data_IF_187327694682
#
_entry.id   IF_187327694682
#
_cell.length_a   1.000
_cell.length_b   1.000
_cell.length_c   1.000
_cell.angle_alpha   90.00
_cell.angle_beta   90.00
_cell.angle_gamma   90.00
#
_symmetry.space_group_name_H-M   'P 1'
#
loop_
_entity.id
_entity.type
_entity.pdbx_description
1 polymer ?
#
# COMPACT_ATOMS: atom_id res chain seq x y z
N UNK A 1 21.95 9.18 7.32
CA UNK A 1 21.33 8.51 7.54
C UNK A 1 22.18 6.85 7.27
N UNK A 2 22.66 6.15 8.37
CA UNK A 2 23.00 4.87 7.86
C UNK A 2 21.99 3.98 8.51
N UNK A 3 21.84 2.81 7.38
CA UNK A 3 20.17 1.88 7.74
C UNK A 3 20.74 1.44 9.24
N UNK A 4 20.36 1.11 10.08
CA UNK A 4 20.30 0.16 11.33
C UNK A 4 20.58 -1.02 10.95
N UNK A 5 21.66 -2.14 11.04
CA UNK A 5 21.61 -3.40 11.12
C UNK A 5 20.99 -4.39 11.08
N UNK A 6 20.17 -3.85 11.89
CA UNK A 6 18.93 -4.72 12.15
C UNK A 6 18.06 -4.92 10.84
N UNK A 7 17.43 -3.79 10.60
CA UNK A 7 16.70 -3.49 9.41
C UNK A 7 17.21 -4.03 7.91
N UNK A 8 18.68 -3.88 7.50
CA UNK A 8 19.00 -5.19 6.73
C UNK A 8 18.64 -6.25 6.60
N UNK A 9 18.30 -6.52 7.23
CA UNK A 9 18.28 -8.40 7.70
C UNK A 9 15.88 -8.60 6.90
N UNK A 10 15.24 -7.33 7.73
CA UNK A 10 13.96 -7.82 6.63
C UNK A 10 13.97 -7.03 5.85
N UNK A 11 15.09 -6.95 4.95
CA UNK A 11 14.99 -6.30 3.66
C UNK A 11 15.24 -7.72 3.03
N UNK A 12 16.68 -8.21 3.24
CA UNK A 12 16.51 -9.26 2.77
C UNK A 12 15.72 -10.74 2.02
N UNK A 13 14.48 -10.85 3.42
CA UNK A 13 13.07 -11.93 3.76
C UNK A 13 12.48 -11.38 1.94
N UNK A 14 12.16 -9.89 1.50
CA UNK A 14 11.30 -9.95 0.53
C UNK A 14 12.32 -9.95 -0.84
N UNK A 15 13.80 -10.19 -0.97
CA UNK A 15 13.86 -10.84 -1.96
C UNK A 15 14.10 -12.20 -2.56
N UNK A 16 14.79 -12.93 -1.46
CA UNK A 16 14.04 -14.43 -1.59
C UNK A 16 12.69 -14.67 -2.59
N UNK A 17 11.72 -13.65 -1.85
CA UNK A 17 10.50 -14.38 -2.65
C UNK A 17 10.41 -13.90 -4.02
N UNK A 18 11.46 -13.23 -4.62
CA UNK A 18 11.32 -12.74 -5.93
C UNK A 18 12.52 -13.75 -6.95
N UNK A 19 13.31 -14.09 -6.44
CA UNK A 19 14.29 -14.57 -7.21
C UNK A 19 14.48 -16.29 -7.29
N UNK A 20 13.75 -17.05 -6.74
CA UNK A 20 12.90 -18.36 -6.55
C UNK A 20 12.38 -18.73 -7.58
N UNK A 21 12.75 -18.80 -9.04
CA UNK A 21 12.57 -19.72 -9.98
C UNK A 21 12.91 -19.69 -11.40
N UNK A 22 14.08 -20.72 -11.72
CA UNK A 22 14.49 -21.31 -12.02
C UNK A 22 15.13 -21.12 -13.64
N UNK A 23 16.01 -21.11 -13.81
CA UNK A 23 16.88 -20.63 -15.61
C UNK A 23 17.32 -22.38 -15.24
N UNK A 24 17.24 -22.51 -16.59
CA UNK A 24 17.47 -23.81 -17.38
C UNK A 24 18.42 -23.58 -18.01
N UNK A 25 20.27 -24.00 -17.27
CA UNK A 25 21.37 -23.58 -18.51
C UNK A 25 21.43 -24.79 -18.97
N UNK A 26 21.60 -24.25 -20.45
CA UNK A 26 22.01 -24.92 -21.44
C UNK A 26 23.44 -24.49 -21.55
N UNK A 27 24.02 -25.90 -21.12
CA UNK A 27 25.36 -26.21 -21.81
C UNK A 27 25.85 -27.04 -21.93
N UNK A 28 25.99 -27.59 -23.07
CA UNK A 28 26.19 -28.84 -23.48
C UNK A 28 27.86 -29.33 -23.47
N UNK A 29 27.93 -30.76 -23.62
CA UNK A 29 29.25 -31.66 -23.64
C UNK A 29 30.76 -31.41 -23.14
N UNK A 30 31.32 -32.34 -22.18
CA UNK A 30 32.31 -33.05 -22.20
C UNK A 30 32.45 -33.85 -21.18
N UNK A 31 32.44 -34.97 -21.60
CA UNK A 31 32.79 -36.26 -20.61
C UNK A 31 34.15 -36.51 -19.52
N UNK A 32 33.79 -36.74 -18.64
CA UNK A 32 34.96 -38.26 -17.91
C UNK A 32 34.45 -38.98 -16.99
N UNK A 33 34.40 -39.99 -16.88
CA UNK A 33 34.31 -40.96 -16.04
C UNK A 33 35.18 -40.90 -14.80
N UNK A 34 34.62 -41.25 -13.40
CA UNK A 34 35.17 -42.39 -12.80
C UNK A 34 34.21 -42.03 -11.50
N UNK A 35 33.77 -43.67 -10.95
CA UNK A 35 33.27 -44.45 -9.60
C UNK A 35 33.63 -43.37 -8.31
N UNK A 36 31.99 -43.75 -7.56
CA UNK A 36 31.55 -44.43 -6.73
C UNK A 36 32.61 -44.57 -5.03
N UNK A 37 31.72 -43.58 -4.25
CA UNK A 37 31.41 -44.74 -2.91
C UNK A 37 29.98 -43.34 -1.87
N UNK A 38 29.59 -44.24 -1.77
CA UNK A 38 28.31 -44.20 -0.81
C UNK A 38 28.52 -43.08 0.41
N UNK A 39 27.62 -42.29 1.17
CA UNK A 39 27.39 -42.55 2.70
C UNK A 39 26.66 -41.00 3.14
N UNK A 40 25.76 -40.85 3.43
CA UNK A 40 25.13 -39.24 3.98
C UNK A 40 24.05 -38.55 3.76
N UNK A 41 22.95 -38.67 4.82
CA UNK A 41 21.67 -38.19 4.23
C UNK A 41 21.48 -36.57 4.38
N UNK A 42 20.91 -36.49 3.72
CA UNK A 42 20.26 -34.78 3.25
C UNK A 42 19.30 -34.89 4.46
N UNK A 43 19.01 -34.02 5.12
CA UNK A 43 18.21 -33.15 5.67
C UNK A 43 17.73 -31.26 5.05
N UNK A 44 16.97 -31.53 4.21
CA UNK A 44 16.83 -30.33 3.39
C UNK A 44 15.40 -30.31 2.08
N UNK A 45 14.67 -31.22 3.16
CA UNK A 45 12.80 -30.87 2.24
C UNK A 45 12.28 -30.52 2.57
N UNK A 46 12.02 -30.14 4.23
CA UNK A 46 10.89 -29.39 4.50
C UNK A 46 10.46 -28.65 4.67
N UNK A 47 11.45 -27.24 4.02
CA UNK A 47 11.08 -25.83 3.76
C UNK A 47 9.99 -25.02 2.86
N UNK A 48 10.16 -25.92 1.75
CA UNK A 48 9.21 -25.50 0.41
C UNK A 48 7.91 -25.95 0.60
N UNK A 49 7.21 -26.79 1.45
CA UNK A 49 5.60 -27.10 1.58
C UNK A 49 5.61 -25.93 2.61
N UNK A 50 5.96 -25.08 3.16
CA UNK A 50 5.36 -24.16 4.22
C UNK A 50 5.05 -23.06 3.23
N UNK A 51 5.96 -22.53 1.90
CA UNK A 51 5.51 -21.34 1.78
C UNK A 51 4.49 -21.52 0.64
N UNK A 52 4.60 -22.77 -0.12
CA UNK A 52 3.63 -22.63 -1.08
C UNK A 52 2.31 -22.98 -0.31
N UNK A 53 1.76 -23.14 1.18
CA UNK A 53 0.96 -23.18 1.32
C UNK A 53 0.38 -21.86 2.33
N UNK A 54 1.19 -21.52 2.47
CA UNK A 54 0.98 -19.82 2.91
C UNK A 54 0.10 -18.98 1.97
N UNK A 55 0.88 -19.09 0.52
CA UNK A 55 0.68 -18.73 -0.70
C UNK A 55 -1.00 -18.74 -1.43
N UNK A 56 -1.46 -19.96 -0.83
CA UNK A 56 -2.77 -20.39 -1.31
C UNK A 56 -3.67 -20.09 -0.28
N UNK A 57 -3.23 -19.47 0.90
CA UNK A 57 -4.57 -19.18 1.60
C UNK A 57 -4.85 -17.74 1.10
N UNK A 58 -4.54 -17.07 0.21
CA UNK A 58 -4.92 -15.62 -0.93
C UNK A 58 -5.59 -16.79 -2.19
N UNK A 59 -6.87 -17.51 -1.38
CA UNK A 59 -7.64 -18.10 -2.80
C UNK A 59 -8.51 -16.72 -2.91
N UNK A 60 -8.96 -16.39 -4.11
CA UNK A 60 -9.84 -15.94 -5.08
C UNK A 60 -11.49 -16.06 -4.32
N UNK A 61 -11.70 -15.36 -3.18
CA UNK A 61 -13.18 -15.38 -2.93
C UNK A 61 -14.17 -14.81 -4.22
N UNK A 62 -14.51 -15.91 -4.31
CA UNK A 62 -15.71 -15.93 -5.07
C UNK A 62 -16.74 -14.94 -3.86
N UNK A 63 -17.47 -13.41 -4.54
CA UNK A 63 -18.48 -12.91 -3.30
C UNK A 63 -19.82 -13.34 -3.66
N UNK A 64 -20.13 -14.14 -3.68
CA UNK A 64 -21.72 -14.42 -3.01
C UNK A 64 -22.25 -14.40 -1.94
N UNK A 65 -22.33 -13.43 -0.90
CA UNK A 65 -23.43 -13.58 0.31
C UNK A 65 -24.03 -12.13 0.68
N UNK A 66 -24.78 -11.46 0.41
CA UNK A 66 -25.44 -10.47 1.03
C UNK A 66 -25.20 -10.55 2.63
N UNK A 67 -23.74 -9.92 2.61
CA UNK A 67 -24.13 -9.51 4.00
C UNK A 67 -24.65 -7.97 4.46
N UNK A 68 -25.33 -7.97 5.30
CA UNK A 68 -26.61 -7.02 5.37
C UNK A 68 -25.29 -6.23 6.68
N UNK A 69 -25.26 -4.55 6.06
CA UNK A 69 -24.55 -3.60 7.00
C UNK A 69 -24.78 -3.59 8.12
N UNK A 70 -26.14 -3.85 8.27
CA UNK A 70 -27.10 -3.51 9.56
C UNK A 70 -26.45 -4.60 10.80
N UNK A 71 -26.03 -5.30 10.51
CA UNK A 71 -25.54 -6.78 11.54
C UNK A 71 -23.84 -6.92 11.18
N UNK A 72 -23.00 -5.68 10.50
CA UNK A 72 -21.53 -6.05 10.93
C UNK A 72 -21.44 -5.53 12.49
N UNK A 73 -21.54 -6.13 13.51
CA UNK A 73 -21.13 -5.80 15.19
C UNK A 73 -20.06 -5.52 14.51
N UNK A 74 -19.43 -3.94 14.07
CA UNK A 74 -17.78 -3.64 14.30
C UNK A 74 -17.85 -3.07 15.62
N UNK A 75 -17.28 -3.68 16.38
CA UNK A 75 -16.34 -3.23 17.64
C UNK A 75 -17.00 -2.49 18.39
N UNK A 76 -18.16 -3.17 19.56
CA UNK A 76 -18.18 -2.49 20.63
C UNK A 76 -17.63 -1.95 21.64
N UNK A 77 -16.78 -0.91 21.74
CA UNK A 77 -15.94 -0.84 23.02
C UNK A 77 -16.57 -0.65 23.78
N UNK A 78 -16.70 -1.32 25.60
CA UNK A 78 -17.64 -1.01 26.56
C UNK A 78 -16.69 0.46 27.12
N UNK A 79 -18.18 1.03 27.18
CA UNK A 79 -17.90 2.61 27.67
C UNK A 79 -16.57 2.44 29.35
N UNK A 80 -15.15 3.29 28.71
CA UNK A 80 -14.70 4.12 29.50
C UNK A 80 -14.43 5.86 29.65
N UNK A 81 -15.84 6.14 30.46
CA UNK A 81 -15.78 7.70 30.34
C UNK A 81 -14.82 7.87 30.99
N UNK A 82 -13.43 8.33 30.91
CA UNK A 82 -12.44 9.40 31.43
C UNK A 82 -12.65 10.36 30.24
N UNK A 83 -13.02 11.54 29.85
CA UNK A 83 -12.45 12.45 29.70
C UNK A 83 -11.28 13.05 29.47
N UNK A 84 -10.41 13.04 28.81
CA UNK A 84 -8.69 14.01 28.99
C UNK A 84 -8.78 14.94 27.96
N UNK A 85 -9.32 15.99 28.69
CA UNK A 85 -9.27 17.33 27.25
C UNK A 85 -8.23 17.17 27.09
N UNK A 86 -7.08 16.60 26.12
CA UNK A 86 -5.76 17.27 25.94
C UNK A 86 -5.93 18.37 24.68
N UNK A 87 -5.64 19.53 25.20
CA UNK A 87 -5.38 20.84 24.22
C UNK A 87 -4.42 20.64 23.20
N UNK A 88 -5.52 20.22 21.83
CA UNK A 88 -4.39 20.10 20.61
C UNK A 88 -4.08 21.11 20.46
N UNK A 89 -2.78 21.37 19.95
CA UNK A 89 -1.78 22.66 19.20
C UNK A 89 -2.81 21.97 17.83
N UNK A 90 -2.82 22.94 17.43
CA UNK A 90 -3.64 23.36 15.83
C UNK A 90 -2.60 23.74 14.78
N UNK A 91 -1.92 22.64 14.66
CA UNK A 91 -0.82 22.83 13.75
C UNK A 91 -1.34 23.19 12.37
N UNK A 92 -3.09 23.29 11.83
CA UNK A 92 -2.81 23.88 10.73
C UNK A 92 -4.44 23.56 10.49
N UNK A 93 -5.04 25.04 11.09
CA UNK A 93 -6.52 24.85 10.48
C UNK A 93 -6.39 25.78 9.19
N UNK A 94 -6.79 24.93 8.32
CA UNK A 94 -7.57 25.11 7.16
C UNK A 94 -8.35 26.23 7.36
N UNK A 95 -8.51 27.64 6.88
CA UNK A 95 -9.78 28.72 6.85
C UNK A 95 -10.81 27.81 6.18
N UNK A 96 -11.66 27.58 6.74
CA UNK A 96 -13.12 26.77 6.69
C UNK A 96 -13.66 26.71 5.24
N UNK A 97 -13.02 28.46 4.93
CA UNK A 97 -13.60 29.16 3.35
C UNK A 97 -13.06 28.74 2.56
N UNK A 98 -12.21 28.22 2.56
CA UNK A 98 -11.14 27.26 1.15
C UNK A 98 -11.13 25.56 1.32
N UNK A 99 -11.79 24.92 2.25
CA UNK A 99 -12.21 23.74 2.03
C UNK A 99 -12.76 23.44 0.98
N UNK A 100 -13.85 23.89 0.98
CA UNK A 100 -14.80 23.40 -0.53
C UNK A 100 -13.77 23.91 -1.77
N UNK A 101 -13.12 24.47 -1.69
CA UNK A 101 -12.70 25.11 -2.80
C UNK A 101 -11.69 24.04 -3.79
N UNK A 102 -10.58 23.68 -2.08
CA UNK A 102 -9.29 23.16 -2.46
C UNK A 102 -10.00 21.25 -2.77
N UNK A 103 -10.82 21.00 -1.75
CA UNK A 103 -11.51 20.39 -2.14
C UNK A 103 -12.38 19.37 -3.87
N UNK A 104 -13.11 20.50 -3.94
CA UNK A 104 -13.51 20.63 -5.58
C UNK A 104 -12.24 20.66 -6.94
N UNK A 105 -10.79 21.45 -6.75
CA UNK A 105 -9.99 21.26 -7.21
C UNK A 105 -9.41 20.03 -7.21
N UNK A 106 -9.30 19.05 -5.97
CA UNK A 106 -9.09 17.93 -6.08
C UNK A 106 -10.03 17.18 -7.07
N UNK A 107 -10.91 17.29 -6.79
CA UNK A 107 -11.99 16.28 -7.56
C UNK A 107 -12.16 16.44 -9.06
N UNK A 108 -11.52 17.69 -9.28
CA UNK A 108 -11.60 18.10 -10.68
C UNK A 108 -9.94 17.63 -11.08
N UNK A 109 -9.16 17.53 -10.44
CA UNK A 109 -7.87 17.05 -11.22
C UNK A 109 -8.27 14.93 -10.84
N UNK A 110 -8.35 15.00 -10.07
CA UNK A 110 -8.83 13.53 -9.77
C UNK A 110 -9.74 13.20 -11.15
N UNK A 111 -10.62 13.66 -12.00
CA UNK A 111 -11.52 13.13 -12.65
C UNK A 111 -10.47 13.21 -14.29
N UNK A 112 -9.71 14.30 -14.69
CA UNK A 112 -8.51 14.41 -15.67
C UNK A 112 -7.61 13.20 -15.23
N UNK A 113 -7.18 12.43 -13.96
CA UNK A 113 -6.18 11.57 -13.80
C UNK A 113 -6.72 10.05 -13.25
N UNK A 114 -8.15 10.13 -13.01
CA UNK A 114 -8.49 8.51 -13.38
C UNK A 114 -8.69 7.59 -14.45
N UNK A 115 -9.27 8.34 -15.47
CA UNK A 115 -8.82 7.84 -17.06
C UNK A 115 -7.57 7.01 -17.24
N UNK A 116 -6.55 7.43 -15.97
CA UNK A 116 -4.99 6.55 -16.38
C UNK A 116 -4.36 5.26 -16.14
N UNK A 117 -5.82 4.80 -14.70
CA UNK A 117 -5.28 3.34 -14.67
C UNK A 117 -6.34 2.79 -14.79
N UNK A 118 -5.89 1.39 -15.80
CA UNK A 118 -6.70 0.88 -16.08
C UNK A 118 -6.67 0.02 -14.90
N UNK A 119 -8.00 -0.13 -14.12
CA UNK A 119 -8.34 -0.97 -12.63
C UNK A 119 -8.15 -2.67 -13.10
N UNK A 120 -8.12 -3.02 -14.70
CA UNK A 120 -7.79 -4.14 -14.93
C UNK A 120 -6.39 -4.58 -15.62
N UNK A 121 -5.46 -3.62 -15.35
CA UNK A 121 -4.06 -3.94 -15.89
C UNK A 121 -3.58 -5.31 -16.10
N UNK A 122 -4.16 -6.21 -15.00
CA UNK A 122 -3.55 -7.68 -14.35
C UNK A 122 -3.80 -8.52 -15.31
N UNK A 123 -4.70 -7.91 -16.43
CA UNK A 123 -5.59 -9.04 -17.49
C UNK A 123 -4.31 -9.10 -18.98
N UNK A 124 -3.85 -8.05 -18.89
CA UNK A 124 -3.29 -8.43 -19.94
C UNK A 124 -1.22 -8.36 -19.47
N UNK A 125 -1.10 -8.53 -17.99
CA UNK A 125 0.33 -8.40 -17.64
C UNK A 125 0.69 -10.03 -17.90
N UNK A 126 1.62 -10.37 -18.47
CA UNK A 126 1.94 -11.98 -18.71
C UNK A 126 2.92 -12.44 -17.79
N UNK A 127 3.39 -11.63 -16.82
CA UNK A 127 4.32 -11.91 -15.70
C UNK A 127 4.64 -11.69 -14.69
N UNK A 128 3.59 -11.19 -14.09
CA UNK A 128 3.41 -10.97 -12.88
C UNK A 128 1.65 -10.97 -12.50
N UNK A 129 1.48 -10.43 -11.48
CA UNK A 129 0.21 -10.82 -10.72
C UNK A 129 -0.16 -10.14 -9.88
N UNK A 130 -1.35 -10.23 -9.28
CA UNK A 130 -1.57 -9.27 -7.81
C UNK A 130 -1.55 -9.76 -7.10
N UNK A 131 -0.57 -10.88 -6.77
CA UNK A 131 -0.01 -10.95 -5.44
C UNK A 131 1.22 -11.02 -5.32
N UNK A 132 2.03 -10.46 -6.64
CA UNK A 132 3.48 -9.99 -6.59
C UNK A 132 3.41 -8.60 -6.50
N UNK A 133 2.67 -7.64 -6.98
CA UNK A 133 2.04 -6.58 -6.85
C UNK A 133 1.96 -5.97 -5.18
N UNK A 134 1.24 -6.70 -4.86
CA UNK A 134 0.66 -7.04 -3.03
C UNK A 134 1.95 -7.02 -2.43
N UNK A 135 2.84 -7.30 -1.86
CA UNK A 135 4.30 -7.79 -1.97
C UNK A 135 5.44 -6.82 -2.02
N UNK A 136 5.56 -6.55 -3.59
CA UNK A 136 5.80 -4.89 -3.85
C UNK A 136 5.27 -3.96 -3.08
N UNK A 137 3.83 -3.91 -2.75
CA UNK A 137 3.28 -2.76 -1.68
C UNK A 137 3.38 -2.85 -0.62
N UNK A 138 3.55 -3.51 0.18
CA UNK A 138 3.83 -3.93 1.36
C UNK A 138 5.59 -3.40 1.86
N UNK A 139 6.02 -4.25 0.56
CA UNK A 139 7.75 -3.35 0.74
C UNK A 139 8.16 -2.12 0.62
N UNK A 140 7.55 -0.99 0.04
CA UNK A 140 7.15 0.33 -0.43
C UNK A 140 6.49 0.68 0.85
N UNK A 141 5.52 0.12 1.56
CA UNK A 141 5.32 0.62 2.92
C UNK A 141 6.41 0.58 4.20
N UNK A 142 6.75 -0.70 3.96
CA UNK A 142 8.23 -0.70 5.26
C UNK A 142 9.40 0.39 4.99
N UNK A 143 9.57 0.22 3.58
CA UNK A 143 10.85 1.36 2.95
C UNK A 143 10.58 3.10 3.36
N UNK A 144 9.01 3.23 2.81
CA UNK A 144 8.62 4.04 3.60
C UNK A 144 8.76 4.78 5.03
N UNK A 145 8.20 4.28 6.04
CA UNK A 145 8.60 3.80 7.16
C UNK A 145 9.66 4.15 7.96
N UNK A 146 10.92 3.47 6.97
CA UNK A 146 12.15 3.70 7.84
C UNK A 146 13.12 4.39 7.31
N UNK A 147 12.44 5.49 6.42
CA UNK A 147 13.27 6.45 5.72
C UNK A 147 12.21 7.82 6.04
N UNK A 148 11.61 7.69 6.95
CA UNK A 148 10.32 8.72 7.56
C UNK A 148 9.89 9.31 6.73
N UNK A 149 9.40 8.73 5.21
CA UNK A 149 9.09 9.67 4.10
C UNK A 149 7.46 10.16 4.52
N UNK A 150 7.44 11.33 3.74
CA UNK A 150 6.36 12.01 3.78
C UNK A 150 5.27 10.44 3.14
N UNK A 151 3.92 10.75 3.58
CA UNK A 151 2.81 9.93 2.86
C UNK A 151 2.32 10.12 1.27
N UNK A 152 1.80 11.19 1.25
CA UNK A 152 2.37 11.47 -0.10
C UNK A 152 2.95 10.74 -1.07
N UNK A 153 4.43 10.72 -0.62
CA UNK A 153 5.58 9.88 -1.49
C UNK A 153 5.05 8.62 -1.71
N UNK A 154 4.29 8.12 -0.58
CA UNK A 154 4.20 6.55 -0.91
C UNK A 154 2.76 6.48 -1.46
N UNK A 155 1.83 7.19 -1.33
CA UNK A 155 0.73 7.14 -2.70
C UNK A 155 1.25 7.29 -4.07
N UNK A 156 2.23 8.46 -4.19
CA UNK A 156 2.39 9.27 -5.59
C UNK A 156 3.15 7.92 -6.12
N UNK A 157 3.93 7.03 -5.61
CA UNK A 157 4.95 5.89 -5.81
C UNK A 157 4.11 5.11 -6.20
N UNK A 158 3.13 4.57 -5.47
CA UNK A 158 2.28 3.08 -6.14
C UNK A 158 1.59 3.62 -7.59
N UNK A 159 0.91 5.28 -7.46
CA UNK A 159 0.09 5.58 -8.47
C UNK A 159 0.93 5.64 -9.55
N UNK A 160 2.67 5.37 -9.95
CA UNK A 160 3.28 6.04 -10.84
C UNK A 160 3.32 4.35 -11.20
N UNK A 161 3.66 3.54 -10.35
CA UNK A 161 3.94 2.08 -10.70
C UNK A 161 2.61 1.17 -11.58
N UNK A 162 1.34 1.74 -10.90
CA UNK A 162 0.10 1.61 -11.60
C UNK A 162 -0.15 1.96 -12.72
N UNK A 163 0.36 2.91 -12.63
CA UNK A 163 -0.17 3.95 -14.42
C UNK A 163 0.79 3.56 -15.58
N UNK A 164 2.02 2.99 -14.94
CA UNK A 164 2.92 2.31 -15.87
C UNK A 164 2.93 1.05 -16.50
N UNK A 165 2.11 -0.13 -15.24
CA UNK A 165 1.72 -1.28 -15.20
C UNK A 165 0.00 -1.21 -16.45
N UNK A 166 -0.09 -0.23 -16.57
CA UNK A 166 -1.70 0.04 -17.10
C UNK A 166 -1.51 0.07 -18.44
N UNK A 167 0.22 0.67 -18.96
CA UNK A 167 0.28 0.93 -20.05
C UNK A 167 1.94 0.14 -20.92
N UNK A 168 2.13 -1.07 -19.91
CA UNK A 168 3.26 -1.65 -20.72
C UNK A 168 3.42 -2.68 -19.81
N UNK A 169 3.82 -3.86 -20.51
CA UNK A 169 4.01 -5.45 -19.92
C UNK A 169 5.30 -5.64 -19.17
N UNK A 170 4.98 -5.71 -18.43
CA UNK A 170 6.81 -6.04 -17.64
C UNK A 170 6.88 -7.16 -17.01
N UNK A 171 8.37 -7.58 -17.47
CA UNK A 171 8.93 -8.80 -17.35
C UNK A 171 9.31 -8.27 -15.76
N UNK A 172 9.32 -9.69 -15.04
CA UNK A 172 9.83 -10.01 -13.41
C UNK A 172 10.85 -9.81 -12.70
N UNK A 173 11.83 -9.90 -14.05
CA UNK A 173 13.63 -8.89 -13.39
C UNK A 173 13.24 -7.80 -13.97
N UNK A 174 12.20 -6.87 -14.18
CA UNK A 174 12.21 -5.57 -14.95
C UNK A 174 11.09 -4.95 -13.14
N UNK A 175 10.74 -6.02 -12.56
CA UNK A 175 9.31 -5.58 -11.91
C UNK A 175 9.86 -4.62 -11.01
N UNK A 176 11.33 -5.54 -10.28
CA UNK A 176 11.87 -5.35 -8.85
C UNK A 176 12.42 -3.91 -8.99
N UNK A 177 13.20 -3.42 -10.25
CA UNK A 177 13.59 -2.04 -10.69
C UNK A 177 12.66 -1.19 -10.74
N UNK A 178 12.03 -1.27 -11.38
CA UNK A 178 10.45 -0.34 -11.79
C UNK A 178 10.19 0.22 -10.13
N UNK A 179 9.98 -0.37 -9.07
CA UNK A 179 9.61 -0.17 -7.92
C UNK A 179 10.71 1.31 -7.11
N UNK A 180 11.61 0.62 -7.38
CA UNK A 180 12.82 1.59 -7.59
C UNK A 180 12.60 2.93 -7.92
N UNK A 181 12.74 2.87 -9.08
CA UNK A 181 13.01 3.96 -10.01
C UNK A 181 11.47 4.93 -9.58
N UNK A 182 10.53 3.86 -9.54
CA UNK A 182 9.01 5.13 -9.16
C UNK A 182 9.50 5.31 -7.33
N UNK A 183 10.00 4.64 -6.76
CA UNK A 183 9.96 5.09 -5.36
C UNK A 183 11.29 6.80 -5.87
N UNK A 184 12.15 6.63 -6.22
CA UNK A 184 12.80 7.85 -6.31
C UNK A 184 12.12 8.88 -7.26
N UNK A 185 11.38 8.49 -8.41
CA UNK A 185 10.69 9.67 -8.90
C UNK A 185 10.04 10.81 -8.15
N UNK A 186 8.45 9.39 -6.83
CA UNK A 186 7.92 10.22 -6.03
C UNK A 186 8.77 10.98 -5.11
N UNK A 187 9.82 10.32 -4.98
CA UNK A 187 10.99 11.30 -3.71
C UNK A 187 11.72 12.70 -3.89
N UNK A 188 11.81 12.53 -5.25
CA UNK A 188 12.24 13.66 -6.21
C UNK A 188 10.94 14.94 -6.07
N UNK A 189 9.62 14.19 -6.17
CA UNK A 189 8.79 15.33 -6.34
C UNK A 189 7.94 15.94 -5.00
N UNK A 190 7.91 15.10 -3.71
CA UNK A 190 7.69 15.36 -2.67
C UNK A 190 8.54 15.30 -1.54
N UNK A 191 9.81 15.15 -1.59
CA UNK A 191 10.49 14.96 -0.61
C UNK A 191 11.33 16.24 -0.91
N UNK A 192 11.93 17.35 0.23
CA UNK A 192 12.75 18.22 0.35
C UNK A 192 14.27 18.01 0.46
N UNK A 193 14.60 16.18 0.89
CA UNK A 193 15.74 16.00 1.08
C UNK A 193 14.91 14.44 0.84
N UNK A 194 16.03 14.08 0.07
CA UNK A 194 15.81 12.10 -0.36
C UNK A 194 16.95 11.55 -0.17
N UNK A 195 16.60 9.76 0.04
CA UNK A 195 18.07 9.06 0.42
C UNK A 195 18.93 9.37 -0.62
N UNK A 196 20.23 8.93 -0.79
CA UNK A 196 20.97 9.26 -1.76
C UNK A 196 20.77 8.41 -2.75
N UNK A 197 21.19 8.24 -4.14
CA UNK A 197 21.13 7.18 -4.77
C UNK A 197 21.65 5.42 -4.58
N UNK A 198 22.41 5.52 -3.96
CA UNK A 198 23.78 4.24 -3.18
C UNK A 198 22.44 3.79 -2.69
N UNK A 199 21.14 4.63 -1.26
CA UNK A 199 20.35 4.13 -0.56
C UNK A 199 19.56 3.42 -1.26
N UNK A 200 19.13 3.59 -2.56
CA UNK A 200 18.34 2.92 -3.60
C UNK A 200 18.53 1.63 -4.21
N UNK A 201 19.99 1.54 -4.65
CA UNK A 201 20.85 0.25 -4.88
C UNK A 201 21.36 -0.53 -3.92
N UNK A 202 21.06 -0.24 -2.70
CA UNK A 202 21.46 -1.04 -1.27
C UNK A 202 19.49 -1.76 -0.94
N UNK A 203 18.66 -0.73 -1.34
CA UNK A 203 16.95 -1.59 -0.98
C UNK A 203 17.15 -2.54 -2.06
N UNK A 204 17.87 -2.72 -2.95
CA UNK A 204 18.13 -4.26 -4.37
C UNK A 204 18.68 -5.40 -3.61
N UNK A 205 19.61 -5.04 -2.57
CA UNK A 205 20.88 -5.89 -2.32
C UNK A 205 22.04 -5.47 -3.80
N UNK A 206 22.13 -4.03 -3.93
CA UNK A 206 22.98 -4.14 -5.25
C UNK A 206 22.76 -4.58 -6.47
N UNK A 207 21.67 -5.45 -6.70
CA UNK A 207 21.23 -6.19 -8.13
C UNK A 207 21.34 -5.09 -9.36
N UNK A 208 21.08 -3.96 -9.07
CA UNK A 208 21.19 -2.99 -10.37
C UNK A 208 22.11 -2.19 -9.81
N UNK A 209 22.83 -1.69 -11.07
CA UNK A 209 23.29 -0.20 -11.62
C UNK A 209 22.88 1.18 -11.14
N UNK A 210 23.19 1.76 -11.15
CA UNK A 210 23.14 3.07 -11.10
C UNK A 210 22.32 3.48 -12.07
N UNK A 211 23.19 2.73 -13.65
CA UNK A 211 22.69 3.42 -14.88
C UNK A 211 21.57 3.07 -15.09
N UNK A 212 21.05 1.45 -14.25
CA UNK A 212 19.72 0.72 -15.00
C UNK A 212 18.73 1.59 -14.36
N UNK A 213 19.18 1.71 -12.99
CA UNK A 213 17.95 2.51 -12.59
C UNK A 213 17.31 4.41 -12.80
N UNK A 214 18.37 4.96 -13.79
CA UNK A 214 18.31 6.09 -13.78
C UNK A 214 17.66 5.70 -15.48
N UNK A 215 18.29 4.91 -16.16
CA UNK A 215 17.70 4.36 -17.50
C UNK A 215 16.22 4.04 -17.37
N UNK A 216 15.80 3.46 -16.38
CA UNK A 216 14.20 2.71 -15.81
C UNK A 216 13.90 4.05 -15.25
N UNK A 217 14.13 5.10 -14.56
CA UNK A 217 13.54 6.44 -14.03
C UNK A 217 13.17 7.13 -15.32
N UNK A 218 14.30 7.27 -16.47
CA UNK A 218 14.31 7.92 -17.68
C UNK A 218 12.92 7.73 -18.37
N UNK A 219 12.46 6.29 -18.57
CA UNK A 219 11.68 5.13 -18.92
C UNK A 219 10.30 5.24 -18.74
N UNK A 220 10.12 4.94 -17.27
CA UNK A 220 8.86 5.46 -16.57
C UNK A 220 8.25 6.69 -16.91
N UNK A 221 8.98 7.72 -17.03
CA UNK A 221 8.40 9.34 -16.79
C UNK A 221 8.38 9.65 -18.32
N UNK A 222 9.27 9.30 -19.37
CA UNK A 222 8.82 9.35 -21.12
C UNK A 222 7.28 8.64 -20.90
N UNK A 223 7.76 7.26 -20.47
CA UNK A 223 6.31 6.52 -20.90
C UNK A 223 5.19 7.12 -20.34
N UNK A 224 4.76 7.73 -19.34
CA UNK A 224 3.75 8.47 -18.45
C UNK A 224 4.06 10.04 -18.66
N UNK A 225 4.47 10.28 -19.78
CA UNK A 225 4.51 11.53 -20.61
C UNK A 225 4.42 12.98 -19.64
N UNK A 226 5.84 13.08 -18.66
CA UNK A 226 6.04 13.55 -17.50
C UNK A 226 4.97 14.14 -16.87
N UNK A 227 3.36 13.53 -16.79
CA UNK A 227 2.30 13.31 -16.19
C UNK A 227 2.28 12.60 -14.98
N UNK A 228 3.02 12.79 -14.02
CA UNK A 228 2.86 12.03 -12.77
C UNK A 228 2.22 12.20 -11.63
N UNK A 229 1.52 13.35 -11.65
CA UNK A 229 1.04 13.71 -10.17
C UNK A 229 -0.41 13.46 -10.77
N UNK A 230 -0.85 13.23 -9.21
CA UNK A 230 -2.31 12.64 -8.80
C UNK A 230 -2.53 12.98 -7.37
N UNK A 231 -3.88 13.80 -7.74
CA UNK A 231 -4.75 13.57 -6.16
C UNK A 231 -4.90 12.55 -5.64
N UNK A 232 -4.72 12.24 -4.20
CA UNK A 232 -4.02 10.97 -3.49
C UNK A 232 -5.66 10.54 -2.70
N UNK A 233 -5.25 9.48 -1.99
CA UNK A 233 -6.58 9.18 -1.15
C UNK A 233 -6.01 9.75 0.81
N UNK A 234 -4.61 9.71 0.71
CA UNK A 234 -3.96 10.74 1.54
C UNK A 234 -4.80 12.41 1.88
N UNK A 235 -4.30 12.83 0.26
CA UNK A 235 -5.13 14.12 0.14
C UNK A 235 -6.49 14.83 0.95
N UNK A 236 -7.49 13.73 -0.08
CA UNK A 236 -8.64 13.58 0.22
C UNK A 236 -8.90 13.43 2.01
N UNK A 237 -8.27 12.45 2.32
CA UNK A 237 -8.76 12.18 3.67
C UNK A 237 -8.36 12.87 4.87
N UNK A 238 -6.46 13.67 3.78
CA UNK A 238 -6.49 14.53 5.21
C UNK A 238 -7.27 15.77 5.33
N UNK A 239 -7.96 16.38 4.45
CA UNK A 239 -9.02 17.20 4.48
C UNK A 239 -10.08 16.88 5.49
N UNK A 240 -10.32 15.64 5.33
CA UNK A 240 -11.77 14.95 5.67
C UNK A 240 -11.75 15.11 7.25
N UNK A 241 -10.42 14.73 7.51
CA UNK A 241 -9.91 14.48 8.80
C UNK A 241 -9.75 15.81 9.54
N UNK A 242 -9.58 17.16 9.00
CA UNK A 242 -9.50 18.30 9.49
C UNK A 242 -11.23 18.43 9.72
N UNK A 243 -11.64 18.39 8.56
CA UNK A 243 -13.13 19.07 9.00
C UNK A 243 -13.91 18.15 9.85
N UNK A 244 -13.85 17.02 10.38
CA UNK A 244 -14.77 16.60 10.90
C UNK A 244 -13.72 15.93 12.20
N UNK A 245 -12.74 17.00 12.44
CA UNK A 245 -11.72 17.37 13.93
C UNK A 245 -11.45 16.16 14.28
N UNK A 246 -11.22 15.40 13.64
CA UNK A 246 -10.42 13.70 14.02
C UNK A 246 -9.05 14.29 14.99
N UNK A 247 -9.37 13.30 16.07
CA UNK A 247 -8.30 13.23 17.23
C UNK A 247 -7.02 12.94 16.55
N UNK A 248 -5.85 12.88 16.68
CA UNK A 248 -4.66 12.04 16.11
C UNK A 248 -4.88 10.73 16.72
N UNK A 249 -5.70 10.14 17.30
CA UNK A 249 -5.87 8.46 17.29
C UNK A 249 -6.46 8.38 16.52
N UNK A 250 -7.46 9.19 16.13
CA UNK A 250 -8.72 8.59 14.74
C UNK A 250 -8.11 8.67 13.33
N UNK A 251 -6.83 9.95 13.16
CA UNK A 251 -6.37 9.90 12.18
C UNK A 251 -5.74 9.32 11.97
N UNK A 252 -4.82 8.65 13.21
CA UNK A 252 -3.98 7.71 12.69
C UNK A 252 -4.37 6.12 11.96
N UNK A 253 -5.92 6.09 12.90
CA UNK A 253 -6.59 4.89 12.38
C UNK A 253 -6.82 4.82 10.95
N UNK A 254 -7.40 6.05 10.73
CA UNK A 254 -8.24 6.16 9.13
C UNK A 254 -6.35 6.06 8.12
N UNK A 255 -5.53 6.49 8.84
CA UNK A 255 -4.59 6.60 7.74
C UNK A 255 -3.82 4.94 7.86
N UNK A 256 -4.08 4.12 8.90
CA UNK A 256 -3.54 2.61 8.77
C UNK A 256 -4.50 2.03 8.07
N UNK A 257 -5.76 2.01 7.54
CA UNK A 257 -6.90 1.87 6.43
C UNK A 257 -6.45 2.04 5.27
N UNK A 258 -5.90 3.52 5.01
CA UNK A 258 -5.39 4.13 3.80
C UNK A 258 -4.09 3.53 3.16
N UNK A 259 -3.18 3.48 3.92
CA UNK A 259 -1.92 2.76 4.00
C UNK A 259 -2.62 0.80 3.39
N UNK A 260 -3.00 0.57 3.72
CA UNK A 260 -3.89 -0.79 3.79
C UNK A 260 -4.12 -0.99 2.55
N UNK A 261 -5.27 0.13 1.98
CA UNK A 261 -6.16 0.21 0.82
C UNK A 261 -4.93 0.15 -0.11
N UNK A 262 -3.72 0.18 -0.05
CA UNK A 262 -2.59 0.37 -1.94
C UNK A 262 -2.66 -1.05 -1.67
N UNK A 263 -2.24 -1.82 -0.98
CA UNK A 263 -2.10 -3.52 -0.87
C UNK A 263 -3.03 -4.21 -1.99
N UNK A 264 -4.50 -4.21 -1.91
CA UNK A 264 -5.14 -4.71 -2.62
C UNK A 264 -5.40 -4.09 -4.24
N UNK A 265 -5.22 -4.48 -5.28
CA UNK A 265 -5.20 -4.76 -6.29
C UNK A 265 -6.99 -3.96 -6.63
N UNK A 266 -7.80 -4.83 -6.15
CA UNK A 266 -9.30 -4.81 -6.51
C UNK A 266 -9.63 -3.45 -6.13
N UNK A 267 -9.44 -2.85 -4.94
CA UNK A 267 -9.53 -1.03 -4.61
C UNK A 267 -9.12 -0.26 -5.73
N UNK A 268 -8.49 -0.42 -6.57
CA UNK A 268 -8.09 0.09 -8.12
C UNK A 268 -9.44 0.53 -8.83
N UNK A 269 -10.57 -0.19 -8.67
CA UNK A 269 -11.57 0.20 -8.91
C UNK A 269 -12.59 1.45 -8.22
N UNK A 270 -12.14 1.59 -7.58
CA UNK A 270 -12.58 3.46 -6.73
C UNK A 270 -11.72 4.78 -6.85
N UNK A 271 -12.29 5.34 -6.71
CA UNK A 271 -11.81 6.58 -7.02
C UNK A 271 -11.05 6.76 -5.51
N UNK A 272 -10.10 7.72 -5.40
CA UNK A 272 -9.27 8.17 -4.13
C UNK A 272 -9.71 8.73 -3.45
N UNK A 273 -10.68 9.81 -3.82
CA UNK A 273 -12.19 10.33 -3.03
C UNK A 273 -12.62 9.54 -2.49
N UNK A 274 -13.28 8.56 -3.21
CA UNK A 274 -14.15 7.54 -2.96
C UNK A 274 -13.94 6.26 -1.82
N UNK A 275 -12.25 6.27 -1.95
CA UNK A 275 -11.48 5.53 -0.78
C UNK A 275 -11.33 6.33 0.50
N UNK A 276 -10.72 7.99 0.32
CA UNK A 276 -10.80 8.71 1.83
C UNK A 276 -12.33 8.96 2.47
N UNK A 277 -13.41 9.03 2.03
CA UNK A 277 -14.78 9.24 2.37
C UNK A 277 -15.10 8.02 3.32
N UNK A 278 -14.40 6.54 2.41
CA UNK A 278 -15.20 5.56 2.99
C UNK A 278 -14.02 5.48 4.11
N UNK A 279 -12.62 5.46 4.70
CA UNK A 279 -12.37 5.52 5.70
C UNK A 279 -12.75 6.65 6.61
N UNK A 280 -12.80 7.33 6.59
CA UNK A 280 -13.27 8.48 6.90
C UNK A 280 -14.88 8.03 7.84
N UNK A 281 -15.91 7.45 6.84
CA UNK A 281 -16.91 6.72 7.16
C UNK A 281 -16.40 5.76 8.61
N UNK A 282 -15.61 4.53 8.17
CA UNK A 282 -14.72 3.58 8.95
C UNK A 282 -14.68 4.36 10.44
N UNK A 283 -13.87 4.90 10.29
CA UNK A 283 -13.36 6.05 11.57
C UNK A 283 -14.40 6.55 12.47
N UNK A 284 -15.97 7.50 12.03
CA UNK A 284 -16.78 7.66 12.55
C UNK A 284 -17.75 6.79 13.21
N UNK A 285 -17.91 5.40 12.28
CA UNK A 285 -18.60 3.88 13.10
C UNK A 285 -17.76 3.66 13.95
N UNK A 286 -16.40 3.38 13.46
CA UNK A 286 -16.13 2.65 15.00
C UNK A 286 -16.06 3.49 16.12
N UNK A 287 -15.54 4.55 15.95
CA UNK A 287 -15.33 5.21 17.12
C UNK A 287 -16.83 5.83 17.51
N UNK A 288 -17.48 5.74 16.82
CA UNK A 288 -18.95 6.36 17.72
C UNK A 288 -19.55 7.91 17.48
N UNK A 289 -18.57 8.26 16.35
CA UNK A 289 -18.62 9.01 16.30
C UNK A 289 -19.74 10.01 15.85
N UNK A 290 -20.80 11.30 16.21
CA UNK A 290 -21.57 11.75 15.24
C UNK A 290 -21.71 12.94 13.82
N UNK A 291 -21.94 12.48 12.99
CA UNK A 291 -21.79 12.87 11.62
C UNK A 291 -21.70 12.14 10.14
N UNK A 292 -22.32 10.79 10.83
CA UNK A 292 -22.04 9.71 9.87
C UNK A 292 -23.16 9.80 8.66
N UNK A 293 -24.07 10.62 8.56
CA UNK A 293 -25.18 10.91 7.84
C UNK A 293 -24.16 12.11 6.91
N UNK A 294 -23.90 13.16 7.58
CA UNK A 294 -22.89 14.40 6.95
C UNK A 294 -21.96 14.17 5.82
N UNK A 295 -21.32 13.06 6.49
CA UNK A 295 -20.05 12.40 5.55
C UNK A 295 -20.56 11.59 4.02
N UNK A 296 -21.84 11.24 4.51
CA UNK A 296 -22.12 10.52 3.16
C UNK A 296 -23.31 11.12 2.09
N UNK A 297 -23.75 12.31 2.51
CA UNK A 297 -25.15 12.83 1.83
C UNK A 297 -24.63 14.25 1.77
N UNK A 298 -24.04 14.86 2.37
CA UNK A 298 -23.79 16.61 2.78
C UNK A 298 -22.71 17.55 2.09
N UNK A 299 -21.38 16.27 2.29
CA UNK A 299 -20.57 16.70 1.85
C UNK A 299 -19.68 16.29 0.79
N UNK A 300 -20.42 15.34 -0.18
CA UNK A 300 -19.74 15.22 -1.82
C UNK A 300 -20.84 14.74 -2.14
N UNK A 301 -21.41 15.40 -2.90
CA UNK A 301 -22.45 15.33 -3.97
C UNK A 301 -22.21 14.61 -4.77
N UNK A 302 -21.48 14.57 -5.51
CA UNK A 302 -20.51 13.30 -6.61
C UNK A 302 -20.54 12.02 -6.52
N UNK A 303 -19.92 11.65 -4.89
CA UNK A 303 -19.67 10.46 -4.57
C UNK A 303 -21.04 9.58 -4.17
N UNK A 304 -21.59 8.75 -4.72
CA UNK A 304 -22.74 7.82 -4.41
C UNK A 304 -22.62 7.14 -3.06
N UNK A 305 -23.42 7.79 -2.19
CA UNK A 305 -23.51 6.74 -0.61
C UNK A 305 -23.65 5.31 -0.89
N UNK A 306 -23.89 4.78 -1.92
CA UNK A 306 -23.54 2.75 -2.04
C UNK A 306 -22.33 3.06 -2.24
N UNK A 307 -21.42 3.46 -3.18
CA UNK A 307 -20.22 3.28 -3.58
C UNK A 307 -19.18 3.09 -2.10
N UNK A 308 -19.26 4.43 -1.62
CA UNK A 308 -18.89 4.38 -0.15
C UNK A 308 -19.04 3.14 0.72
N UNK A 309 -20.65 3.06 0.61
CA UNK A 309 -20.55 2.21 1.94
C UNK A 309 -19.83 0.36 1.35
N UNK A 310 -19.80 0.32 -0.50
CA UNK A 310 -19.29 -0.84 -0.70
C UNK A 310 -18.04 -1.17 -0.62
N UNK A 311 -17.09 0.48 -0.44
CA UNK A 311 -15.78 0.52 -0.67
C UNK A 311 -15.41 0.50 1.00
N UNK A 312 -16.16 0.74 1.45
CA UNK A 312 -16.01 0.45 3.01
C UNK A 312 -16.04 -1.02 3.59
N UNK A 313 -17.16 -1.73 3.17
CA UNK A 313 -17.37 -2.99 2.98
C UNK A 313 -15.72 -3.89 2.87
N UNK A 314 -15.17 -3.51 1.99
CA UNK A 314 -14.30 -4.17 0.94
C UNK A 314 -12.98 -3.60 1.90
N UNK A 315 -12.67 -2.20 2.44
CA UNK A 315 -11.27 -2.12 3.37
C UNK A 315 -11.97 -2.58 4.66
N UNK A 316 -12.86 -2.84 4.98
CA UNK A 316 -13.26 -3.40 6.47
C UNK A 316 -12.93 -5.09 6.05
N UNK A 317 -13.43 -5.67 5.22
CA UNK A 317 -12.95 -6.97 4.78
C UNK A 317 -11.07 -7.00 4.61
N UNK A 318 -10.31 -6.29 3.69
CA UNK A 318 -9.22 -6.18 3.86
C UNK A 318 -8.28 -6.47 5.10
N UNK A 319 -8.54 -5.55 5.72
CA UNK A 319 -8.05 -5.17 7.03
C UNK A 319 -7.79 -6.25 8.09
N UNK A 320 -9.21 -7.15 8.08
CA UNK A 320 -9.69 -8.34 8.85
C UNK A 320 -8.44 -9.39 8.40
N UNK A 321 -8.58 -9.60 6.58
CA UNK A 321 -7.66 -10.32 6.50
C UNK A 321 -6.21 -10.02 6.12
N UNK A 322 -5.60 -8.82 6.49
CA UNK A 322 -3.90 -8.33 6.40
C UNK A 322 -3.59 -8.91 7.46
N UNK A 323 -4.45 -8.89 8.95
CA UNK A 323 -4.02 -9.27 10.05
C UNK A 323 -3.80 -10.72 10.30
N UNK A 324 -4.02 -11.71 9.56
CA UNK A 324 -3.66 -13.24 9.18
C UNK A 324 -2.98 -13.14 8.21
N UNK A 325 -2.16 -12.61 7.28
CA UNK A 325 -1.29 -12.72 6.39
C UNK A 325 0.31 -12.51 6.30
N UNK A 326 0.95 -12.71 5.56
CA UNK A 326 2.35 -12.79 6.21
C UNK A 326 2.74 -10.94 5.34
N UNK A 327 1.93 -10.44 4.98
CA UNK A 327 1.62 -8.78 4.39
C UNK A 327 1.47 -8.12 5.83
N UNK A 328 3.18 -7.87 6.27
CA UNK A 328 3.25 -7.22 7.70
C UNK A 328 3.55 -5.60 8.18
N UNK A 329 4.10 -5.56 6.88
CA UNK A 329 4.48 -3.57 6.77
C UNK A 329 3.38 -2.93 7.14
N UNK A 330 2.27 -2.48 6.69
CA UNK A 330 1.28 -2.26 7.46
C UNK A 330 1.34 -2.05 9.08
N UNK A 331 0.76 -3.12 9.48
CA UNK A 331 0.49 -3.80 10.64
C UNK A 331 1.72 -3.30 11.86
N UNK A 332 3.22 -3.53 10.99
CA UNK A 332 4.30 -3.30 11.59
C UNK A 332 4.40 -1.53 12.13
N UNK A 333 4.39 -0.79 11.35
CA UNK A 333 4.39 0.82 11.37
C UNK A 333 2.74 1.22 12.15
N UNK A 334 1.83 0.52 12.08
CA UNK A 334 0.81 0.99 12.87
C UNK A 334 0.81 0.60 14.77
N UNK A 335 1.33 -0.45 14.89
CA UNK A 335 1.48 -1.04 16.07
C UNK A 335 2.63 -0.48 16.68
N UNK A 336 3.34 0.48 16.05
CA UNK A 336 4.20 1.76 16.61
C UNK A 336 4.15 2.69 17.58
N UNK A 337 4.55 2.91 19.14
CA UNK A 337 4.39 3.96 19.92
C UNK A 337 3.92 5.68 19.27
N UNK A 338 4.91 5.28 17.82
CA UNK A 338 3.89 7.06 16.93
C UNK A 338 3.04 7.01 16.18
N UNK A 339 2.46 5.61 16.37
CA UNK A 339 1.36 5.83 15.49
C UNK A 339 0.22 5.20 16.69
N UNK A 340 0.38 4.98 18.09
CA UNK A 340 -0.47 5.15 19.16
C UNK A 340 -1.29 3.84 18.76
N UNK A 341 -0.12 2.88 18.58
CA UNK A 341 -0.72 1.28 18.49
C UNK A 341 -1.96 0.89 17.67
N UNK A 342 -2.47 1.88 16.94
CA UNK A 342 -3.73 1.96 16.36
C UNK A 342 -4.22 0.46 15.44
N UNK A 343 -3.15 -0.07 14.93
CA UNK A 343 -3.28 -1.77 14.36
C UNK A 343 -3.84 -2.76 15.38
N UNK A 344 -3.77 -2.43 16.74
CA UNK A 344 -4.28 -3.57 17.67
C UNK A 344 -5.91 -3.08 18.11
N UNK A 345 -6.11 -2.13 18.03
CA UNK A 345 -7.87 -1.93 17.71
C UNK A 345 -8.56 -2.72 16.68
N UNK A 346 -7.70 -3.17 15.64
CA UNK A 346 -8.11 -4.38 14.81
C UNK A 346 -8.09 -6.11 15.24
N UNK A 347 -7.11 -5.82 16.41
CA UNK A 347 -6.96 -7.22 16.55
C UNK A 347 -8.09 -7.98 17.53
N UNK A 348 -8.16 -6.77 18.67
CA UNK A 348 -9.09 -7.07 19.86
C UNK A 348 -10.41 -7.73 19.78
N UNK A 349 -10.94 -7.16 18.27
CA UNK A 349 -12.40 -7.25 18.07
C UNK A 349 -12.53 -8.27 16.92
#
# INVERSE_FOLDING_TARGET
>A
MEIDPKNAQLIGVYHNNFNTSNHPKNQGALKHESKATKTGANPSLQTEGSILTTMNSVQTLNIKDSLDISNITIFSLSNNKNTISLKTNKKYSYNKDYFDELYQNLLLDEHKFYQRINSNYMSFQKYINYKMRAILVDWLIDVHFQFDMKKKTLFQCVFIIDTYLSKVIIERKNFQLLRLAALLIACKENEITYPPLKSFLALSENSYTLEELINMEIKVIKKLDFDILSPTAEEFFGINADNFEFTEKQRFFGEYILDASLIDYNLLKYNQSTIAVACGYIVIKFFNLNGVNQIINNTYPDIKPKEVKDCARDLCYLVKNLSKSSLVATKNKYISNKYMNVAQLCEDN
#
